data_IF_932663055800
#
_entry.id   IF_932663055800
#
_cell.length_a   1.000
_cell.length_b   1.000
_cell.length_c   1.000
_cell.angle_alpha   90.00
_cell.angle_beta   90.00
_cell.angle_gamma   90.00
#
_symmetry.space_group_name_H-M   'P 1'
#
loop_
_entity.id
_entity.type
_entity.pdbx_description
1 polymer ?
#
# COMPACT_ATOMS: atom_id res chain seq x y z
N UNK A 1 -7.53 -38.39 0.83
CA UNK A 1 -7.18 -37.94 2.50
C UNK A 1 -6.12 -37.12 2.05
N UNK A 2 -6.03 -35.77 2.03
CA UNK A 2 -5.28 -34.93 2.35
C UNK A 2 -5.86 -33.60 3.08
N UNK A 3 -4.44 -32.61 3.03
CA UNK A 3 -4.53 -31.50 3.28
C UNK A 3 -3.01 -30.91 3.70
N UNK A 4 -2.29 -30.70 2.61
CA UNK A 4 -2.12 -29.17 2.02
C UNK A 4 -1.14 -28.24 2.78
N UNK A 5 -0.36 -27.93 2.00
CA UNK A 5 0.96 -26.89 2.47
C UNK A 5 0.75 -25.97 1.12
N UNK A 6 0.75 -24.42 1.55
CA UNK A 6 0.68 -23.37 0.94
C UNK A 6 1.05 -22.45 1.61
N UNK A 7 2.39 -21.72 1.37
CA UNK A 7 2.70 -20.17 1.23
C UNK A 7 1.86 -19.80 1.40
N UNK A 8 1.64 -18.60 1.89
CA UNK A 8 0.56 -17.54 1.98
C UNK A 8 1.83 -16.39 2.23
N UNK A 9 2.30 -15.58 1.11
CA UNK A 9 3.01 -14.53 0.92
C UNK A 9 2.60 -13.13 2.22
N UNK A 10 3.25 -13.09 3.28
CA UNK A 10 2.89 -12.26 4.16
C UNK A 10 2.54 -10.60 3.27
N UNK A 11 1.67 -9.96 3.81
CA UNK A 11 1.17 -8.57 3.57
C UNK A 11 2.73 -7.85 3.82
N UNK A 12 3.62 -7.06 2.75
CA UNK A 12 4.21 -6.44 3.17
C UNK A 12 5.66 -7.01 2.54
N UNK A 13 5.67 -7.79 1.87
CA UNK A 13 6.82 -9.16 1.54
C UNK A 13 7.55 -8.26 -0.16
N UNK A 14 8.28 -7.69 0.19
CA UNK A 14 9.13 -7.08 -1.26
C UNK A 14 8.50 -7.41 -2.66
N UNK A 15 7.88 -6.95 -3.54
CA UNK A 15 7.48 -7.37 -4.82
C UNK A 15 8.21 -7.96 -5.08
N UNK A 16 8.69 -9.50 -5.76
CA UNK A 16 8.98 -10.16 -6.25
C UNK A 16 9.25 -9.95 -7.90
N UNK A 17 10.10 -8.58 -8.74
CA UNK A 17 9.93 -8.49 -9.69
C UNK A 17 10.56 -9.12 -10.88
N UNK A 18 11.02 -10.42 -10.38
CA UNK A 18 11.54 -11.37 -11.06
C UNK A 18 10.77 -11.35 -12.35
N UNK A 19 10.77 -11.45 -13.35
CA UNK A 19 9.88 -11.84 -14.51
C UNK A 19 9.01 -13.02 -14.86
N UNK A 20 8.03 -13.19 -14.26
CA UNK A 20 7.16 -14.27 -14.21
C UNK A 20 7.03 -15.27 -15.98
N UNK A 21 7.82 -16.48 -15.32
CA UNK A 21 7.80 -17.43 -16.34
C UNK A 21 5.97 -17.29 -17.77
N UNK A 22 5.99 -16.72 -18.06
CA UNK A 22 4.77 -16.64 -19.17
C UNK A 22 4.52 -18.62 -18.79
N UNK A 23 3.13 -18.58 -17.93
CA UNK A 23 2.37 -19.99 -18.01
C UNK A 23 1.46 -19.88 -18.95
N UNK A 24 1.82 -20.49 -20.49
CA UNK A 24 1.63 -22.22 -20.56
C UNK A 24 2.05 -22.03 -22.40
N UNK A 25 2.48 -23.74 -22.40
CA UNK A 25 2.05 -24.39 -23.33
C UNK A 25 1.12 -24.25 -23.88
N UNK A 26 0.39 -23.73 -25.02
CA UNK A 26 -1.14 -23.85 -25.25
C UNK A 26 -1.92 -22.64 -25.86
N UNK A 27 -2.15 -21.95 -26.58
CA UNK A 27 -2.77 -20.93 -26.89
C UNK A 27 -1.71 -19.67 -26.72
N UNK A 28 -2.18 -19.03 -27.51
CA UNK A 28 -1.54 -17.19 -27.08
C UNK A 28 -2.44 -16.73 -25.66
N UNK A 29 -1.96 -16.43 -24.32
CA UNK A 29 -2.60 -15.94 -23.77
C UNK A 29 -2.79 -13.81 -24.16
N UNK A 30 -4.01 -13.37 -23.91
CA UNK A 30 -4.04 -12.49 -24.14
C UNK A 30 -2.83 -11.63 -23.37
N UNK A 31 -2.09 -10.55 -24.06
CA UNK A 31 -0.63 -9.89 -23.78
C UNK A 31 -1.44 -9.06 -22.81
N UNK A 32 -1.01 -9.52 -21.48
CA UNK A 32 -1.12 -8.99 -20.23
C UNK A 32 -0.20 -7.81 -20.17
N UNK A 33 -0.78 -6.65 -21.29
CA UNK A 33 0.05 -4.88 -20.89
C UNK A 33 -0.26 -4.82 -20.35
N UNK A 34 1.10 -4.89 -18.94
CA UNK A 34 1.39 -3.61 -18.28
C UNK A 34 1.34 -2.65 -18.78
N UNK A 35 0.72 -1.82 -18.42
CA UNK A 35 0.39 -0.32 -18.67
C UNK A 35 1.37 0.31 -18.06
N UNK A 36 1.77 1.16 -19.23
CA UNK A 36 2.75 2.31 -18.95
C UNK A 36 2.24 3.29 -17.44
N UNK A 37 3.36 4.02 -16.90
CA UNK A 37 3.08 4.82 -16.15
C UNK A 37 1.74 5.97 -16.71
N UNK A 38 2.57 6.69 -17.74
CA UNK A 38 2.04 7.23 -18.83
C UNK A 38 0.22 7.07 -19.45
N UNK A 39 0.33 5.94 -19.47
CA UNK A 39 -1.47 5.43 -19.64
C UNK A 39 -2.30 5.24 -18.14
N UNK A 40 -1.56 5.49 -17.22
CA UNK A 40 -2.49 5.66 -16.08
C UNK A 40 -3.58 6.79 -15.49
N UNK A 41 -3.62 7.79 -17.02
CA UNK A 41 -4.44 8.84 -16.93
C UNK A 41 -3.44 10.18 -16.64
N UNK A 42 -3.94 11.19 -15.94
CA UNK A 42 -2.84 12.76 -16.06
C UNK A 42 -1.21 12.02 -15.91
N UNK A 43 -0.64 12.89 -16.24
CA UNK A 43 0.78 12.78 -15.48
C UNK A 43 1.06 13.11 -14.41
N UNK A 44 1.92 11.75 -13.87
CA UNK A 44 1.71 11.63 -12.13
C UNK A 44 2.80 13.01 -11.97
N UNK A 45 3.46 14.09 -12.30
CA UNK A 45 3.69 14.94 -11.89
C UNK A 45 2.94 16.42 -11.76
N UNK A 46 1.92 16.50 -12.87
CA UNK A 46 0.57 17.30 -12.02
C UNK A 46 -0.40 16.07 -11.16
N UNK A 47 0.05 15.68 -11.01
CA UNK A 47 -0.94 15.25 -9.47
C UNK A 47 -0.57 15.31 -8.46
N UNK A 48 -1.68 15.87 -7.55
CA UNK A 48 -1.06 15.75 -6.15
C UNK A 48 -1.83 14.18 -5.69
N UNK A 49 -0.96 13.51 -4.67
CA UNK A 49 -0.37 12.94 -4.00
C UNK A 49 -0.44 13.66 -2.18
N UNK A 50 -1.51 12.56 -1.64
CA UNK A 50 -0.83 12.48 -0.43
C UNK A 50 -0.16 11.55 0.30
N UNK A 51 0.85 11.33 0.96
CA UNK A 51 1.69 10.70 1.43
C UNK A 51 1.23 10.41 2.85
N UNK A 52 1.38 9.51 3.20
CA UNK A 52 0.32 8.98 5.01
C UNK A 52 1.61 8.26 5.15
N UNK A 53 1.71 8.73 6.65
CA UNK A 53 2.39 7.93 7.30
C UNK A 53 1.61 7.18 8.48
N UNK A 54 1.65 6.31 9.30
CA UNK A 54 0.98 5.58 10.32
C UNK A 54 1.29 5.10 11.00
N UNK A 55 0.83 5.21 12.44
CA UNK A 55 0.97 4.40 13.88
C UNK A 55 0.44 3.72 14.00
N UNK A 56 0.62 2.45 14.79
CA UNK A 56 -0.60 1.57 15.19
C UNK A 56 0.13 1.14 16.59
N UNK A 57 -0.89 0.62 17.82
CA UNK A 57 -0.79 0.44 19.18
C UNK A 57 -0.03 -0.89 18.56
N UNK A 58 0.84 -2.08 17.85
CA UNK A 58 1.53 -2.85 17.58
C UNK A 58 0.36 -3.95 17.53
N UNK A 59 1.22 -5.31 17.20
CA UNK A 59 1.03 -6.85 17.71
C UNK A 59 -0.04 -7.75 16.71
N UNK A 60 -0.46 -8.91 17.11
CA UNK A 60 -0.99 -9.61 15.99
C UNK A 60 -1.72 -8.71 15.14
N UNK A 61 -1.79 -9.22 14.12
CA UNK A 61 -3.30 -8.74 13.30
C UNK A 61 -4.89 -9.08 14.64
N UNK A 62 -5.88 -8.04 14.14
CA UNK A 62 -7.08 -8.07 15.16
C UNK A 62 -7.53 -6.75 15.50
N UNK A 63 -6.91 -6.68 17.17
CA UNK A 63 -7.55 -5.53 18.13
C UNK A 63 -6.65 -4.58 18.15
N UNK A 64 -5.86 -3.89 16.81
CA UNK A 64 -4.99 -2.92 17.04
C UNK A 64 -5.64 -1.96 16.32
N UNK A 65 -5.65 -0.98 16.75
CA UNK A 65 -5.60 0.80 16.61
C UNK A 65 -4.42 1.63 15.89
N UNK A 66 -5.07 2.12 14.98
CA UNK A 66 -4.03 3.52 14.92
C UNK A 66 -3.80 4.34 15.44
N UNK A 67 -2.79 5.21 16.31
CA UNK A 67 -2.62 5.72 17.29
C UNK A 67 -2.63 7.39 17.07
N UNK A 68 -1.43 6.97 15.74
CA UNK A 68 -1.06 8.93 14.91
C UNK A 68 -0.91 8.40 13.65
N UNK A 69 -1.72 9.49 12.79
CA UNK A 69 -1.30 10.05 11.31
C UNK A 69 -0.54 11.10 10.93
N UNK A 70 0.77 10.76 9.75
CA UNK A 70 1.00 11.87 9.43
C UNK A 70 0.59 12.11 8.20
N UNK A 71 0.27 13.24 7.26
CA UNK A 71 -0.18 13.45 6.14
C UNK A 71 0.79 14.38 5.40
N UNK A 72 1.76 14.61 4.23
CA UNK A 72 1.62 15.33 3.40
C UNK A 72 1.44 15.53 2.05
N UNK A 73 1.12 16.52 1.34
CA UNK A 73 0.67 16.88 0.29
C UNK A 73 1.71 17.75 -0.52
N UNK A 74 1.93 16.63 -1.84
CA UNK A 74 3.05 16.67 -2.90
C UNK A 74 2.36 16.39 -4.10
N UNK A 75 3.34 17.76 -5.05
CA UNK A 75 2.44 17.94 -6.55
C UNK A 75 4.00 17.99 -7.20
N UNK A 76 3.90 17.32 -7.96
CA UNK A 76 5.69 17.78 -9.09
C UNK A 76 6.86 17.88 -8.78
N UNK A 77 7.13 16.97 -7.26
CA UNK A 77 7.90 16.63 -6.16
C UNK A 77 8.21 17.67 -5.35
N UNK A 78 7.06 18.63 -4.97
CA UNK A 78 7.29 20.05 -3.93
C UNK A 78 6.16 19.08 -2.78
N UNK A 79 6.63 19.72 -1.79
CA UNK A 79 5.26 19.47 -0.45
C UNK A 79 5.00 20.69 -0.46
N UNK A 80 3.66 20.98 -0.28
CA UNK A 80 2.86 21.85 -0.20
C UNK A 80 2.06 22.49 0.95
N UNK A 81 2.11 21.06 1.85
CA UNK A 81 1.33 21.06 3.25
C UNK A 81 1.70 19.67 3.92
N UNK A 82 1.67 19.93 5.19
CA UNK A 82 2.05 18.72 6.47
C UNK A 82 0.88 18.84 7.37
N UNK A 83 0.64 17.84 8.05
CA UNK A 83 -0.42 17.68 8.62
C UNK A 83 -0.39 16.83 9.66
N UNK A 84 -0.07 16.87 11.13
CA UNK A 84 -0.04 15.58 11.86
C UNK A 84 -0.43 15.70 12.96
N UNK A 85 -1.26 14.12 13.65
CA UNK A 85 -2.11 14.26 14.90
C UNK A 85 -2.21 12.85 15.34
N UNK A 86 -2.23 12.96 16.64
CA UNK A 86 -2.47 11.88 17.61
C UNK A 86 -4.64 11.40 17.39
N UNK A 87 -4.36 10.08 16.89
CA UNK A 87 -5.89 9.55 17.10
C UNK A 87 -5.91 8.80 18.39
N UNK A 88 -7.46 9.40 18.87
CA UNK A 88 -7.83 9.09 20.10
C UNK A 88 -6.68 9.74 21.04
N UNK A 89 -6.07 10.25 21.54
CA UNK A 89 -5.03 10.20 22.16
C UNK A 89 -5.39 10.50 23.49
N UNK A 90 -7.24 9.95 24.09
CA UNK A 90 -7.38 9.49 25.93
C UNK A 90 -7.07 11.12 25.91
N UNK A 91 -8.24 12.12 26.18
CA UNK A 91 -8.24 13.13 27.39
C UNK A 91 -8.40 12.07 28.79
N UNK A 92 -7.52 12.56 29.52
CA UNK A 92 -7.50 12.25 30.99
C UNK A 92 -8.87 12.58 31.61
N UNK A 93 -9.31 11.77 31.80
CA UNK A 93 -10.67 11.42 32.54
C UNK A 93 -12.15 11.68 32.36
N UNK A 94 -12.80 9.96 33.24
CA UNK A 94 -13.93 10.07 33.16
C UNK A 94 -14.94 8.86 32.75
N UNK A 95 -15.01 7.84 33.34
CA UNK A 95 -15.49 6.84 32.97
C UNK A 95 -15.59 5.34 33.02
#
# INVERSE_FOLDING_TARGET
MGMRHRNGQRPGARLDLTPSRPHREGTAAPQEEQLALDSLGPNLFDVTFLVLDLETTGGPPGLNAITEFGAVKVRGGEVFDEFTTLVNPGGGGGG
#
